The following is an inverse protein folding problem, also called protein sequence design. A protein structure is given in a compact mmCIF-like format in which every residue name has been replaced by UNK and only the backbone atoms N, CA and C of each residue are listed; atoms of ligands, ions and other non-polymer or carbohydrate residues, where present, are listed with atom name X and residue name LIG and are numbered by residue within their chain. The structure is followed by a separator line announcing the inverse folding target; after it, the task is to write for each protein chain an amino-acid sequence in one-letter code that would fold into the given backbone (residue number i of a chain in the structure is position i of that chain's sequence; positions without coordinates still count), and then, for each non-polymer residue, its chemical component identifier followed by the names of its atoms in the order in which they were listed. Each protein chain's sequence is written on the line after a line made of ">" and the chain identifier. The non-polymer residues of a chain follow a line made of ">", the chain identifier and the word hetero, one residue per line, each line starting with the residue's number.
data_IF_018121424231
#
_entry.id   IF_018121424231
#
_cell.length_a   1.000
_cell.length_b   1.000
_cell.length_c   1.000
_cell.angle_alpha   90.00
_cell.angle_beta   90.00
_cell.angle_gamma   90.00
#
_symmetry.space_group_name_H-M   'P 1'
#
loop_
_entity.id
_entity.type
_entity.pdbx_description
1 polymer ?
#
# COMPACT_ATOMS: atom_id res chain seq x y z
N UNK A 1 15.50 -8.17 -19.97
CA UNK A 1 14.44 -8.90 -19.11
C UNK A 1 13.07 -8.43 -18.92
N UNK A 2 12.62 -9.20 -18.69
CA UNK A 2 11.09 -9.56 -18.83
C UNK A 2 10.73 -8.42 -17.73
N UNK A 3 9.50 -7.54 -18.09
CA UNK A 3 9.09 -6.85 -16.92
C UNK A 3 7.63 -7.58 -16.33
N UNK A 4 7.76 -7.94 -14.93
CA UNK A 4 6.62 -8.03 -14.39
C UNK A 4 5.25 -7.37 -14.27
N UNK A 5 4.19 -7.80 -14.93
CA UNK A 5 3.28 -7.73 -14.41
C UNK A 5 2.39 -7.66 -13.18
N UNK A 6 2.06 -6.80 -12.54
CA UNK A 6 1.48 -6.53 -11.11
C UNK A 6 0.47 -6.21 -10.71
N UNK A 7 -0.77 -7.17 -10.86
CA UNK A 7 -2.08 -6.58 -10.25
C UNK A 7 -2.31 -5.90 -8.87
N UNK A 8 -2.63 -4.57 -9.35
CA UNK A 8 -2.46 -3.69 -7.89
C UNK A 8 -4.55 -3.44 -7.35
N UNK A 9 -4.75 -4.09 -6.09
CA UNK A 9 -5.80 -3.77 -5.81
C UNK A 9 -6.29 -3.47 -4.48
N UNK A 10 -6.83 -2.45 -4.74
CA UNK A 10 -7.27 -1.04 -3.55
C UNK A 10 -8.38 -0.25 -4.29
N UNK A 11 -7.90 1.08 -3.45
CA UNK A 11 -9.21 2.30 -3.50
C UNK A 11 -8.23 3.65 -4.08
N UNK A 12 -8.89 4.16 -4.97
CA UNK A 12 -8.57 5.77 -5.23
C UNK A 12 -9.34 6.53 -3.69
N UNK A 13 -8.25 7.58 -3.63
CA UNK A 13 -8.43 8.28 -2.34
C UNK A 13 -8.81 10.07 -3.16
N UNK A 14 -9.30 10.87 -2.27
CA UNK A 14 -9.73 12.22 -2.20
C UNK A 14 -9.33 12.54 -0.94
N UNK A 15 -7.71 13.20 -1.17
CA UNK A 15 -6.87 13.98 0.11
C UNK A 15 -7.23 15.35 0.28
N UNK A 16 -7.89 15.70 1.67
CA UNK A 16 -7.96 17.21 1.43
C UNK A 16 -6.85 17.53 2.81
N UNK A 17 -5.78 18.13 2.44
CA UNK A 17 -4.73 18.87 3.04
C UNK A 17 -4.43 20.34 3.64
N UNK A 18 -4.58 20.89 4.59
CA UNK A 18 -4.92 22.20 4.61
C UNK A 18 -5.47 22.85 3.43
N UNK A 19 -6.50 22.78 3.24
CA UNK A 19 -7.77 23.25 2.25
C UNK A 19 -7.23 23.17 1.01
N UNK A 20 -5.99 21.99 1.04
CA UNK A 20 -5.96 21.46 -1.04
C UNK A 20 -6.74 20.14 -1.11
N UNK A 21 -7.30 19.73 -1.78
CA UNK A 21 -7.74 18.43 -2.16
C UNK A 21 -6.92 17.82 -3.11
N UNK A 22 -6.47 16.86 -3.51
CA UNK A 22 -5.66 16.33 -4.23
C UNK A 22 -6.13 14.43 -4.26
N UNK A 23 -5.78 13.99 -5.39
CA UNK A 23 -5.83 13.03 -5.44
C UNK A 23 -4.71 11.87 -4.91
N UNK A 24 -4.91 10.89 -4.48
CA UNK A 24 -4.35 9.81 -3.59
C UNK A 24 -4.54 8.22 -3.68
N UNK A 25 -4.09 7.74 -3.15
CA UNK A 25 -4.59 6.37 -2.61
C UNK A 25 -3.47 5.03 -2.81
N UNK A 26 -3.53 3.97 -3.28
CA UNK A 26 -2.82 3.23 -3.56
C UNK A 26 -2.88 3.02 -4.83
N UNK A 27 -3.64 2.77 -5.38
CA UNK A 27 -3.76 3.16 -7.07
C UNK A 27 -3.19 3.69 -7.75
N UNK A 28 -2.77 5.06 -7.02
CA UNK A 28 -1.61 5.71 -7.53
C UNK A 28 -0.53 5.74 -7.30
N UNK A 29 -0.04 5.58 -6.07
CA UNK A 29 1.07 5.39 -5.36
C UNK A 29 2.00 4.13 -5.29
N UNK A 30 1.20 2.86 -4.98
CA UNK A 30 1.97 1.50 -5.36
C UNK A 30 2.24 1.32 -6.99
N UNK A 31 0.73 2.14 -7.88
CA UNK A 31 1.91 2.31 -9.12
C UNK A 31 2.85 2.78 -9.35
N UNK A 32 2.91 3.99 -8.80
CA UNK A 32 3.98 4.40 -9.12
C UNK A 32 5.39 3.87 -8.29
N UNK A 33 5.43 3.14 -7.16
CA UNK A 33 6.34 2.42 -6.73
C UNK A 33 6.69 0.61 -8.13
N UNK A 34 5.56 0.67 -8.11
CA UNK A 34 5.75 -0.62 -9.34
C UNK A 34 6.45 -0.39 -10.17
N UNK A 35 6.32 0.82 -10.92
CA UNK A 35 6.92 1.51 -12.49
C UNK A 35 8.34 1.99 -11.90
N UNK A 36 8.62 1.94 -11.23
CA UNK A 36 9.97 2.88 -10.35
C UNK A 36 10.70 1.67 -10.12
N UNK A 37 9.96 0.23 -9.31
CA UNK A 37 10.60 -1.04 -9.56
C UNK A 37 10.62 -1.88 -10.67
N UNK A 38 10.49 -1.10 -11.90
CA UNK A 38 10.77 -1.73 -13.30
C UNK A 38 9.43 -2.62 -13.71
N UNK A 39 8.71 -2.56 -12.65
CA UNK A 39 7.00 -3.43 -12.99
C UNK A 39 6.14 -3.12 -14.00
N UNK A 40 5.14 -3.39 -14.70
CA UNK A 40 4.05 -3.03 -14.79
C UNK A 40 2.99 -3.19 -14.70
N UNK A 41 2.18 -1.81 -13.94
CA UNK A 41 0.66 -2.44 -13.10
C UNK A 41 -0.37 -2.30 -13.63
N UNK A 42 -1.31 -3.72 -13.39
CA UNK A 42 -2.37 -3.66 -13.54
C UNK A 42 -3.25 -2.89 -12.60
N UNK A 43 -4.49 -2.76 -12.81
CA UNK A 43 -5.20 -1.51 -11.65
C UNK A 43 -6.74 -2.88 -11.81
N UNK A 44 -7.28 -3.09 -10.29
CA UNK A 44 -8.19 -3.20 -9.66
C UNK A 44 -8.40 -2.60 -8.45
N UNK A 45 -9.78 -1.66 -8.82
CA UNK A 45 -10.32 -1.09 -7.96
C UNK A 45 -11.62 -0.33 -7.57
N UNK A 46 -11.67 0.63 -7.04
CA UNK A 46 -13.25 1.36 -6.37
C UNK A 46 -12.55 2.46 -6.60
N UNK A 47 -13.82 3.21 -7.11
CA UNK A 47 -13.58 4.94 -7.81
C UNK A 47 -14.75 5.44 -7.63
N UNK A 48 -14.98 6.54 -6.79
CA UNK A 48 -16.34 7.45 -6.97
C UNK A 48 -16.61 8.27 -8.39
N UNK A 49 -17.44 8.79 -8.58
CA UNK A 49 -18.20 9.56 -9.37
C UNK A 49 -17.61 10.93 -9.45
N UNK A 50 -17.28 11.31 -7.88
CA UNK A 50 -16.71 12.53 -7.31
C UNK A 50 -15.36 12.54 -7.47
N UNK A 51 -14.31 11.64 -8.08
CA UNK A 51 -13.05 11.73 -8.25
C UNK A 51 -12.94 12.13 -9.80
N UNK A 52 -12.66 13.40 -10.07
CA UNK A 52 -12.53 14.46 -11.09
C UNK A 52 -11.15 14.81 -11.06
N UNK A 53 -10.51 13.81 -10.92
CA UNK A 53 -8.92 14.11 -11.48
C UNK A 53 -8.57 13.52 -12.87
N UNK A 54 -7.72 13.99 -13.52
CA UNK A 54 -6.53 13.62 -14.55
C UNK A 54 -5.68 12.88 -14.14
N UNK A 55 -5.40 11.85 -14.32
CA UNK A 55 -3.62 11.53 -13.83
C UNK A 55 -3.58 10.66 -14.93
N UNK A 56 -2.29 11.53 -16.30
CA UNK A 56 -1.85 10.88 -16.92
C UNK A 56 -1.32 9.31 -17.37
N UNK A 57 -0.61 9.07 -16.18
CA UNK A 57 0.01 7.83 -16.25
C UNK A 57 -1.01 6.88 -16.00
N UNK A 58 -2.26 6.74 -15.35
CA UNK A 58 -3.17 6.14 -14.94
C UNK A 58 -3.97 5.65 -16.39
N UNK A 59 -3.93 6.71 -16.99
CA UNK A 59 -4.99 7.16 -18.37
C UNK A 59 -4.27 6.02 -18.62
N UNK A 60 -3.09 5.43 -18.99
CA UNK A 60 -3.02 4.29 -19.83
C UNK A 60 -2.43 2.83 -19.46
N UNK A 61 -3.09 2.56 -18.61
CA UNK A 61 -3.06 1.44 -17.53
C UNK A 61 -3.97 0.70 -17.86
N UNK A 62 -3.45 -0.68 -17.99
CA UNK A 62 -4.94 -1.63 -17.68
C UNK A 62 -5.23 -1.64 -16.65
N UNK A 63 -6.64 -1.50 -16.39
CA UNK A 63 -7.68 -1.25 -15.17
C UNK A 63 -8.81 -1.90 -15.51
N UNK A 64 -9.22 -2.68 -14.25
CA UNK A 64 -10.33 -2.74 -14.06
C UNK A 64 -11.44 -1.75 -12.90
N UNK A 65 -12.21 -0.98 -13.20
CA UNK A 65 -12.96 -0.33 -11.91
C UNK A 65 -14.10 -0.45 -11.28
N UNK A 66 -14.35 -0.41 -10.45
CA UNK A 66 -16.04 -0.30 -9.89
C UNK A 66 -16.47 0.74 -9.39
N UNK A 67 -17.20 1.29 -9.99
CA UNK A 67 -18.01 2.83 -9.30
C UNK A 67 -18.83 2.65 -8.97
N UNK A 68 -18.63 3.69 -7.95
CA UNK A 68 -19.46 4.23 -6.47
C UNK A 68 -20.19 5.21 -6.76
N UNK A 69 -21.25 5.84 -5.91
CA UNK A 69 -20.66 7.58 -5.86
C UNK A 69 -19.99 8.17 -5.01
N UNK A 70 -19.30 7.65 -4.11
CA UNK A 70 -18.43 8.23 -3.48
C UNK A 70 -16.48 7.81 -3.50
N UNK A 71 -15.51 8.44 -3.84
CA UNK A 71 -14.44 7.48 -3.67
C UNK A 71 -13.73 7.59 -1.86
N UNK A 72 -12.97 6.91 -1.52
CA UNK A 72 -12.38 7.03 -0.50
C UNK A 72 -12.08 8.64 0.45
N UNK A 73 -12.48 9.68 1.02
CA UNK A 73 -12.10 10.55 0.95
C UNK A 73 -11.73 11.03 2.63
N UNK A 74 -10.34 11.74 2.65
CA UNK A 74 -9.64 11.85 3.99
C UNK A 74 -9.49 13.51 3.84
N UNK A 75 -9.80 13.82 5.27
CA UNK A 75 -8.55 15.27 6.16
C UNK A 75 -8.30 15.24 6.93
N UNK A 76 -6.83 15.33 6.38
CA UNK A 76 -5.39 15.40 7.18
C UNK A 76 -4.97 16.17 7.58
N UNK A 77 -5.10 16.18 8.81
CA UNK A 77 -4.60 17.75 9.98
C UNK A 77 -3.27 16.99 10.39
N UNK A 78 -2.63 18.35 10.10
CA UNK A 78 -1.28 18.08 10.41
C UNK A 78 -1.28 18.66 11.59
N UNK A 79 -0.84 18.34 12.89
CA UNK A 79 -0.57 18.81 14.22
C UNK A 79 1.19 18.93 14.20
N UNK A 80 1.37 19.49 15.81
CA UNK A 80 2.49 19.22 16.06
C UNK A 80 2.72 17.56 16.42
N UNK A 81 1.99 16.97 17.13
CA UNK A 81 2.18 15.83 17.76
C UNK A 81 1.77 14.52 16.53
N UNK A 82 1.27 15.06 15.25
CA UNK A 82 2.05 14.16 14.04
C UNK A 82 0.24 14.21 13.46
N UNK A 83 0.08 13.22 12.33
CA UNK A 83 -1.09 13.49 11.33
C UNK A 83 -2.57 12.98 12.27
N UNK A 84 -3.43 13.68 12.09
CA UNK A 84 -4.82 13.33 12.63
C UNK A 84 -5.44 12.86 10.85
N UNK A 85 -5.86 11.61 10.95
CA UNK A 85 -6.74 11.44 9.82
C UNK A 85 -8.33 11.23 10.37
N UNK A 86 -8.94 12.03 9.39
CA UNK A 86 -10.69 12.00 9.34
C UNK A 86 -11.01 11.49 8.50
N UNK A 87 -11.91 9.82 8.15
CA UNK A 87 -12.74 9.71 7.03
C UNK A 87 -13.57 10.40 6.77
N UNK A 88 -13.95 11.50 5.65
CA UNK A 88 -15.27 11.85 5.61
C UNK A 88 -15.92 11.09 4.47
N UNK A 89 -15.56 10.07 3.99
CA UNK A 89 -16.68 9.76 2.80
C UNK A 89 -15.97 8.16 2.41
N UNK A 90 -16.39 7.26 2.10
CA UNK A 90 -16.24 5.88 1.96
C UNK A 90 -17.43 5.06 0.62
N UNK A 91 -16.76 4.80 -0.32
CA UNK A 91 -17.58 3.85 -1.11
C UNK A 91 -18.57 2.67 -0.46
N UNK A 92 -19.79 2.42 -1.01
CA UNK A 92 -20.11 1.03 -0.54
C UNK A 92 -20.03 -0.01 -0.90
N UNK A 93 -19.34 0.18 -2.14
CA UNK A 93 -19.21 -1.21 -2.98
C UNK A 93 -17.58 -1.69 -2.33
N UNK A 94 -17.64 -3.38 -2.58
CA UNK A 94 -16.60 -4.34 -1.88
C UNK A 94 -16.18 -4.31 -3.23
N UNK A 95 -14.39 -5.18 -3.38
CA UNK A 95 -13.38 -5.51 -3.96
C UNK A 95 -13.79 -6.51 -3.46
N UNK A 96 -13.37 -7.76 -4.41
CA UNK A 96 -13.69 -9.50 -4.14
C UNK A 96 -12.22 -9.33 -4.67
N UNK A 97 -11.16 -10.04 -4.04
CA UNK A 97 -9.68 -10.86 -5.09
C UNK A 97 -9.81 -11.36 -5.52
N UNK A 98 -9.63 -11.83 -6.42
CA UNK A 98 -9.71 -12.97 -7.65
C UNK A 98 -8.01 -13.27 -8.14
N UNK A 99 -8.12 -14.36 -8.22
CA UNK A 99 -6.85 -14.55 -8.76
C UNK A 99 -6.86 -14.68 -10.59
N UNK A 100 -5.70 -13.99 -10.87
CA UNK A 100 -5.33 -13.44 -12.24
C UNK A 100 -4.29 -13.87 -13.20
N UNK A 101 -4.12 -15.29 -13.78
CA UNK A 101 -3.49 -15.97 -14.38
C UNK A 101 -2.67 -14.92 -15.38
N UNK A 102 -2.82 -13.82 -15.10
CA UNK A 102 -2.37 -12.73 -16.79
C UNK A 102 -0.86 -12.07 -15.92
N UNK A 103 -1.26 -12.11 -14.69
CA UNK A 103 -0.28 -11.26 -14.12
C UNK A 103 0.65 -11.97 -13.03
N UNK A 104 1.63 -11.36 -12.59
CA UNK A 104 3.21 -12.08 -12.28
C UNK A 104 2.87 -12.07 -10.71
N UNK A 105 2.18 -10.94 -9.81
CA UNK A 105 2.19 -10.65 -8.14
C UNK A 105 1.01 -10.10 -8.41
N UNK A 106 0.24 -10.12 -7.24
CA UNK A 106 -0.42 -9.18 -7.02
C UNK A 106 -0.21 -8.78 -5.24
N UNK A 107 -0.95 -7.56 -6.13
CA UNK A 107 -0.28 -6.26 -4.68
C UNK A 107 -1.71 -6.28 -4.19
N UNK A 108 -2.07 -6.52 -2.94
CA UNK A 108 -3.80 -6.30 -2.06
C UNK A 108 -3.41 -4.77 -0.96
N UNK A 109 -3.64 -4.05 -1.54
CA UNK A 109 -3.36 -2.41 -0.76
C UNK A 109 -4.65 -2.18 -0.70
N UNK A 110 -5.39 -2.38 0.31
CA UNK A 110 -6.90 -1.56 1.16
C UNK A 110 -6.57 -0.27 1.67
N UNK A 111 -7.46 0.90 1.40
CA UNK A 111 -7.23 1.99 2.03
C UNK A 111 -8.48 2.04 3.79
N UNK A 112 -9.62 1.42 3.47
CA UNK A 112 -10.60 2.02 4.30
C UNK A 112 -11.34 0.34 4.30
N UNK A 113 -11.02 -0.83 4.16
CA UNK A 113 -12.12 -2.23 4.21
C UNK A 113 -12.96 -1.93 2.59
N UNK A 114 -12.46 -1.83 1.59
CA UNK A 114 -13.36 -1.97 0.51
C UNK A 114 -12.77 -3.36 0.33
N UNK A 115 -11.83 -3.96 0.36
CA UNK A 115 -11.34 -5.23 0.18
C UNK A 115 -12.55 -6.09 1.25
N UNK A 116 -13.42 -7.20 0.43
CA UNK A 116 -14.43 -7.84 1.17
C UNK A 116 -13.93 -9.20 1.70
N UNK A 117 -12.59 -9.72 1.01
CA UNK A 117 -11.84 -10.64 1.33
C UNK A 117 -10.51 -10.99 1.55
N UNK A 118 -10.10 -11.46 2.81
CA UNK A 118 -8.52 -11.49 3.07
C UNK A 118 -8.10 -13.01 2.92
N UNK A 119 -8.76 -13.89 2.89
CA UNK A 119 -8.60 -15.35 2.26
C UNK A 119 -8.17 -14.87 0.78
N UNK A 120 -7.28 -14.67 0.38
CA UNK A 120 -7.00 -14.31 -0.93
C UNK A 120 -6.11 -15.57 -1.62
N UNK A 121 -7.15 -16.36 -2.57
CA UNK A 121 -7.22 -17.73 -3.23
C UNK A 121 -6.10 -17.12 -4.87
N UNK A 122 -4.77 -17.25 -4.68
CA UNK A 122 -3.71 -16.85 -5.76
C UNK A 122 -2.61 -18.19 -6.60
N UNK A 123 -2.36 -18.48 -7.60
CA UNK A 123 -1.11 -18.98 -7.82
C UNK A 123 -0.07 -18.41 -8.11
N UNK A 124 -0.20 -16.98 -7.97
CA UNK A 124 1.02 -15.96 -8.15
C UNK A 124 1.77 -15.56 -6.74
N UNK A 125 2.65 -15.05 -6.44
CA UNK A 125 3.31 -14.52 -5.36
C UNK A 125 2.51 -13.56 -5.13
N UNK A 126 1.90 -12.92 -3.84
CA UNK A 126 1.15 -11.73 -2.94
C UNK A 126 1.69 -10.70 -2.27
N UNK A 127 1.85 -9.80 -2.15
CA UNK A 127 1.69 -8.70 -1.42
C UNK A 127 0.87 -7.97 -0.77
N UNK A 128 0.81 -7.58 0.90
CA UNK A 128 -0.37 -6.85 1.29
C UNK A 128 0.05 -5.72 2.00
N UNK A 129 -0.65 -5.03 2.26
CA UNK A 129 -0.99 -3.39 2.73
C UNK A 129 -1.40 -4.06 4.45
N UNK A 130 -1.54 -3.34 5.59
CA UNK A 130 -2.40 -4.05 6.49
C UNK A 130 -3.72 -2.66 6.54
N UNK A 131 -2.71 -1.83 6.14
CA UNK A 131 -3.67 -0.16 6.69
C UNK A 131 -5.13 -0.23 6.63
N UNK A 132 -6.06 -1.27 5.44
CA UNK A 132 -6.80 -1.19 4.99
C UNK A 132 -7.83 -1.73 5.97
N UNK A 133 -7.34 -2.69 6.36
CA UNK A 133 -7.45 -4.37 6.96
C UNK A 133 -7.91 -3.52 8.47
N UNK A 134 -6.98 -2.88 9.19
CA UNK A 134 -7.15 -2.62 10.71
C UNK A 134 -7.83 -1.18 10.87
N UNK A 135 -8.72 -0.51 10.20
CA UNK A 135 -8.67 0.80 10.57
C UNK A 135 -9.92 0.59 10.82
N UNK A 136 -10.52 1.37 11.46
CA UNK A 136 -12.59 1.32 11.64
C UNK A 136 -13.47 2.17 10.82
N UNK A 137 -12.77 2.99 9.96
CA UNK A 137 -13.52 3.56 9.20
C UNK A 137 -14.98 3.57 9.33
N UNK A 138 -14.64 4.76 10.15
CA UNK A 138 -16.37 4.85 10.41
C UNK A 138 -16.45 6.76 10.11
N UNK A 139 -17.53 6.87 8.72
CA UNK A 139 -17.58 8.01 8.32
C UNK A 139 -17.68 9.23 9.26
N UNK A 140 -16.96 10.53 9.14
CA UNK A 140 -16.73 11.42 10.17
C UNK A 140 -15.95 11.35 11.21
N UNK A 141 -15.43 10.14 11.61
CA UNK A 141 -14.49 9.85 12.71
C UNK A 141 -13.26 9.90 12.19
N UNK A 142 -12.36 10.31 13.34
CA UNK A 142 -11.23 9.82 13.11
C UNK A 142 -10.61 8.46 12.96
N UNK A 143 -9.67 8.07 12.42
CA UNK A 143 -9.33 6.99 11.95
C UNK A 143 -8.75 6.16 13.23
N UNK A 144 -9.19 5.21 13.89
CA UNK A 144 -8.68 4.52 14.72
C UNK A 144 -8.08 3.00 14.36
N UNK A 145 -7.32 2.37 15.05
CA UNK A 145 -6.89 0.93 14.45
C UNK A 145 -7.20 0.25 15.57
N UNK A 146 -8.39 -1.20 14.76
CA UNK A 146 -8.70 -2.17 15.13
C UNK A 146 -7.88 -3.40 15.77
N UNK A 147 -8.13 -4.43 16.65
CA UNK A 147 -6.98 -5.12 16.87
C UNK A 147 -8.05 -6.38 16.24
N UNK A 148 -7.12 -8.10 16.53
CA UNK A 148 -7.68 -9.09 16.32
C UNK A 148 -7.40 -9.59 14.40
N UNK A 149 -6.93 -8.63 13.75
CA UNK A 149 -6.52 -8.96 12.46
C UNK A 149 -5.71 -10.22 12.41
N UNK A 150 -6.47 -11.18 11.64
CA UNK A 150 -5.65 -12.52 11.56
C UNK A 150 -5.55 -12.88 10.06
N UNK A 151 -4.61 -13.47 9.27
CA UNK A 151 -4.18 -13.84 8.11
C UNK A 151 -4.25 -15.41 7.90
N UNK A 152 -5.31 -15.56 7.30
CA UNK A 152 -5.45 -17.37 6.70
C UNK A 152 -4.00 -17.75 6.36
N UNK A 153 -3.95 -18.79 6.37
CA UNK A 153 -2.26 -19.37 5.55
C UNK A 153 -2.58 -19.51 4.09
N UNK A 154 -1.64 -18.62 4.00
CA UNK A 154 -1.38 -18.58 1.88
C UNK A 154 0.11 -19.03 1.93
N UNK A 155 0.58 -20.18 1.25
CA UNK A 155 2.35 -20.17 0.33
C UNK A 155 2.51 -19.35 -0.76
N UNK A 156 1.50 -18.24 -0.83
CA UNK A 156 1.70 -17.60 -1.96
C UNK A 156 2.00 -16.04 -1.12
N UNK A 157 1.68 -15.69 0.37
CA UNK A 157 2.16 -14.72 0.36
C UNK A 157 3.60 -14.13 0.96
N UNK A 158 4.21 -13.27 0.11
CA UNK A 158 5.97 -12.67 0.01
C UNK A 158 5.80 -11.87 0.49
N UNK A 159 5.58 -10.95 1.08
CA UNK A 159 5.23 -9.68 1.34
C UNK A 159 4.54 -8.89 2.23
N UNK A 160 4.49 -8.58 3.44
CA UNK A 160 3.69 -7.46 4.20
C UNK A 160 4.25 -6.38 4.61
N UNK A 161 3.05 -5.46 4.75
CA UNK A 161 3.74 -3.96 5.08
C UNK A 161 2.60 -3.66 5.96
N UNK A 162 3.24 -2.65 6.89
CA UNK A 162 2.59 -1.50 7.32
C UNK A 162 3.61 -0.41 8.34
N UNK A 163 2.85 0.59 8.33
CA UNK A 163 4.09 1.36 9.53
C UNK A 163 4.09 1.23 11.18
N UNK A 164 5.22 1.49 11.73
CA UNK A 164 5.22 1.43 13.16
C UNK A 164 3.79 1.62 14.03
N UNK A 165 3.05 2.90 13.79
CA UNK A 165 2.35 3.22 14.52
C UNK A 165 1.03 1.71 14.45
N UNK A 166 0.49 1.60 13.02
CA UNK A 166 0.01 0.37 12.86
C UNK A 166 0.26 -0.89 13.15
N UNK A 167 1.26 -1.28 13.28
CA UNK A 167 1.46 -2.57 14.46
C UNK A 167 1.60 -2.23 15.18
N UNK A 168 1.76 -1.48 16.41
CA UNK A 168 1.84 -1.59 17.58
C UNK A 168 0.56 -1.09 18.19
N UNK A 169 -0.47 -0.29 17.05
CA UNK A 169 -1.61 -0.22 17.28
C UNK A 169 -2.60 -1.61 17.45
N UNK A 170 -2.03 -2.31 15.90
CA UNK A 170 -3.36 -3.54 16.02
C UNK A 170 -2.83 -4.81 17.07
N UNK A 171 -1.08 -4.67 17.45
CA UNK A 171 -0.81 -5.60 18.55
C UNK A 171 -0.76 -6.74 17.34
N UNK A 172 -0.23 -6.64 16.11
CA UNK A 172 0.28 -7.59 15.48
C UNK A 172 1.98 -8.32 15.89
N UNK A 173 1.13 -9.84 15.79
CA UNK A 173 3.02 -10.48 15.91
C UNK A 173 3.74 -11.10 14.75
N UNK A 174 4.79 -10.25 14.61
CA UNK A 174 5.38 -11.13 13.69
C UNK A 174 5.48 -13.08 12.98
N UNK A 175 5.59 -13.63 14.72
CA UNK A 175 5.37 -14.68 14.51
C UNK A 175 4.28 -15.41 13.96
N UNK A 176 2.98 -14.95 14.15
CA UNK A 176 1.78 -15.03 13.93
C UNK A 176 1.88 -15.26 12.32
N UNK A 177 2.39 -13.78 12.09
CA UNK A 177 2.22 -13.24 10.12
C UNK A 177 3.16 -14.25 9.50
N UNK A 178 4.17 -14.71 10.15
CA UNK A 178 5.06 -15.53 9.54
C UNK A 178 4.32 -17.09 9.42
N UNK A 179 3.57 -17.09 10.43
CA UNK A 179 2.98 -18.73 10.18
C UNK A 179 1.40 -18.68 9.32
N UNK A 180 1.17 -17.31 9.04
CA UNK A 180 0.16 -17.22 7.83
C UNK A 180 1.07 -17.08 6.56
N UNK A 181 2.00 -17.53 6.16
CA UNK A 181 2.60 -17.91 4.75
C UNK A 181 3.58 -16.94 4.65
N UNK A 182 3.49 -15.42 5.40
CA UNK A 182 4.39 -14.07 4.85
C UNK A 182 6.14 -14.25 4.62
N UNK A 183 6.73 -14.28 3.92
CA UNK A 183 8.05 -14.26 3.89
C UNK A 183 8.59 -13.02 4.22
N UNK A 184 8.20 -11.54 4.39
CA UNK A 184 9.23 -11.09 4.51
C UNK A 184 8.02 -10.20 5.25
N UNK A 185 8.25 -9.51 5.78
CA UNK A 185 7.61 -7.99 6.71
C UNK A 185 8.67 -6.34 6.61
N UNK A 186 7.90 -6.27 6.54
CA UNK A 186 8.39 -4.64 6.18
C UNK A 186 7.45 -3.71 6.83
N UNK A 187 8.13 -3.25 7.99
CA UNK A 187 7.90 -2.39 9.08
C UNK A 187 8.32 -0.74 8.97
N UNK A 188 7.68 0.21 8.14
CA UNK A 188 8.06 1.36 7.89
C UNK A 188 7.74 2.44 9.07
N UNK A 189 8.81 3.30 9.72
CA UNK A 189 9.11 4.58 10.42
C UNK A 189 9.46 5.78 9.88
N UNK A 190 8.51 6.26 8.95
CA UNK A 190 8.68 7.51 8.30
C UNK A 190 9.80 8.07 8.09
N UNK A 191 10.22 9.10 8.51
CA UNK A 191 11.72 9.86 8.47
C UNK A 191 12.82 8.58 8.84
N UNK A 192 12.56 7.75 10.02
CA UNK A 192 13.66 6.60 9.93
C UNK A 192 13.82 5.58 9.55
N UNK A 193 13.25 5.70 8.48
CA UNK A 193 13.34 4.58 7.36
C UNK A 193 12.48 2.95 7.53
N UNK A 194 12.88 1.88 6.96
CA UNK A 194 11.74 0.99 7.40
C UNK A 194 12.92 -0.39 7.84
N UNK A 195 12.24 -1.35 8.72
CA UNK A 195 13.40 -3.07 8.64
C UNK A 195 12.38 -3.18 7.70
N UNK A 196 12.95 -4.62 7.30
CA UNK A 196 12.30 -5.61 6.59
C UNK A 196 12.99 -7.25 7.62
N UNK A 197 11.92 -7.73 8.22
CA UNK A 197 12.23 -8.71 8.67
C UNK A 197 11.69 -10.25 7.90
N UNK A 198 12.63 -11.21 8.46
CA UNK A 198 12.51 -12.38 7.50
C UNK A 198 11.82 -13.36 8.55
N UNK A 199 11.30 -14.45 8.52
CA UNK A 199 10.91 -15.82 8.97
C UNK A 199 12.41 -16.44 9.71
N UNK A 200 13.45 -16.15 10.04
CA UNK A 200 14.35 -16.23 10.74
C UNK A 200 14.63 -14.94 11.65
N UNK A 201 13.31 -14.32 11.68
CA UNK A 201 14.10 -12.82 12.50
C UNK A 201 15.55 -12.46 12.33
N UNK A 202 15.50 -12.43 10.79
CA UNK A 202 16.67 -11.67 10.25
C UNK A 202 15.95 -10.72 10.10
N UNK A 203 17.07 -9.05 10.42
CA UNK A 203 16.35 -7.88 10.20
C UNK A 203 17.75 -7.31 9.63
N UNK A 204 17.23 -6.59 8.12
CA UNK A 204 17.97 -5.43 7.68
C UNK A 204 16.79 -4.29 7.69
N UNK A 205 18.05 -2.88 8.17
CA UNK A 205 17.38 -1.75 7.85
C UNK A 205 17.87 -0.68 7.13
N UNK A 206 17.00 -0.17 6.15
CA UNK A 206 17.04 1.10 5.54
C UNK A 206 16.93 2.33 5.91
N UNK A 207 18.01 3.22 6.26
CA UNK A 207 18.11 4.77 6.83
C UNK A 207 18.02 5.58 5.77
N UNK A 208 17.23 6.32 5.41
CA UNK A 208 17.19 7.68 4.58
C UNK A 208 18.48 8.43 4.89
N UNK A 209 19.15 8.96 3.50
CA UNK A 209 19.98 9.74 3.98
C UNK A 209 19.60 11.39 3.95
N UNK A 210 18.49 11.51 3.33
CA UNK A 210 17.56 12.95 3.49
C UNK A 210 16.32 12.84 3.66
N UNK A 211 15.64 13.71 4.81
CA UNK A 211 14.64 13.49 5.37
C UNK A 211 13.48 14.28 4.40
N UNK A 212 12.54 13.06 4.37
CA UNK A 212 11.36 13.49 2.99
C UNK A 212 10.58 14.98 2.79
N UNK A 213 10.13 15.39 2.33
CA UNK A 213 9.20 16.50 2.23
C UNK A 213 8.00 16.64 2.27
N UNK A 214 7.24 15.22 2.02
CA UNK A 214 6.26 14.70 1.54
C UNK A 214 6.11 13.48 2.00
N UNK A 215 5.44 12.84 2.93
CA UNK A 215 5.37 11.50 3.54
C UNK A 215 4.13 11.37 3.46
N UNK A 216 3.04 11.50 2.33
CA UNK A 216 1.88 11.01 1.99
C UNK A 216 2.56 9.70 0.73
N UNK A 217 1.71 8.41 0.88
CA UNK A 217 2.01 7.53 0.19
C UNK A 217 3.42 6.60 -0.30
N UNK A 218 4.06 7.42 0.89
CA UNK A 218 5.43 7.05 0.34
C UNK A 218 5.32 5.34 1.36
N UNK A 219 4.49 5.27 1.97
CA UNK A 219 4.29 3.43 2.63
C UNK A 219 4.13 2.68 1.22
N UNK A 220 3.13 3.01 0.55
CA UNK A 220 2.30 2.17 -0.79
C UNK A 220 3.30 2.28 -1.78
N UNK A 221 4.15 3.34 -1.80
CA UNK A 221 5.15 3.31 -2.81
C UNK A 221 6.15 2.58 -2.59
N UNK A 222 6.76 2.13 -1.23
CA UNK A 222 7.80 1.57 -1.14
C UNK A 222 7.61 0.39 -1.35
N UNK A 223 6.23 -0.35 -0.31
CA UNK A 223 5.93 -1.88 -0.83
C UNK A 223 5.68 -1.94 -2.67
N UNK A 224 4.88 -0.97 -3.21
CA UNK A 224 4.95 -1.62 -4.46
C UNK A 224 6.32 -1.12 -5.65
N UNK A 225 7.69 -0.21 -4.74
CA UNK A 225 8.60 -0.08 -5.34
C UNK A 225 9.35 -2.43 -5.04
N UNK A 226 9.39 -2.43 -3.82
CA UNK A 226 10.26 -3.35 -3.59
C UNK A 226 9.37 -5.15 -3.89
N UNK A 227 8.63 -4.87 -3.95
CA UNK A 227 7.70 -5.92 -4.68
C UNK A 227 7.54 -6.83 -5.92
N UNK A 228 7.92 -5.19 -6.74
CA UNK A 228 8.00 -5.22 -8.09
C UNK A 228 9.54 -5.84 -8.00
N UNK A 229 10.84 -5.58 -7.60
CA UNK A 229 11.65 -5.82 -7.46
C UNK A 229 12.17 -6.93 -7.00
N UNK A 230 11.82 -7.69 -6.11
CA UNK A 230 11.40 -9.20 -5.21
C UNK A 230 11.09 -10.03 -6.51
N UNK A 231 9.99 -9.82 -7.55
CA UNK A 231 9.59 -10.47 -8.48
C UNK A 231 10.58 -10.35 -9.60
N UNK A 232 11.14 -9.70 -9.74
CA UNK A 232 12.58 -9.31 -10.75
C UNK A 232 13.60 -10.42 -10.54
N UNK A 233 13.69 -11.02 -9.00
CA UNK A 233 14.67 -11.91 -8.40
C UNK A 233 15.67 -11.34 -7.51
N UNK A 234 15.51 -9.81 -7.35
CA UNK A 234 16.82 -9.49 -6.78
C UNK A 234 16.58 -9.76 -5.13
N UNK A 235 17.84 -10.15 -4.34
CA UNK A 235 17.67 -10.33 -3.24
C UNK A 235 16.93 -9.35 -2.10
N UNK A 236 16.53 -9.83 -1.24
CA UNK A 236 16.29 -8.83 0.10
C UNK A 236 17.12 -7.62 0.32
N UNK A 237 18.09 -7.79 0.53
CA UNK A 237 19.25 -6.84 1.00
C UNK A 237 18.99 -5.73 -0.29
N UNK A 238 19.25 -5.97 -1.48
CA UNK A 238 19.11 -5.40 -2.79
C UNK A 238 18.09 -4.70 -3.09
N UNK A 239 16.79 -5.23 -3.01
CA UNK A 239 15.57 -4.75 -3.15
C UNK A 239 15.42 -3.61 -1.63
N UNK A 240 15.44 -3.81 -0.84
CA UNK A 240 15.42 -2.93 -0.01
C UNK A 240 16.79 -1.68 -0.15
N UNK A 241 17.44 -2.14 -0.49
CA UNK A 241 18.21 -0.76 -0.70
C UNK A 241 18.10 0.04 -2.18
N UNK A 242 17.27 -0.77 -2.91
CA UNK A 242 17.15 0.10 -4.28
C UNK A 242 15.79 0.91 -3.81
N UNK A 243 14.50 -0.20 -3.02
CA UNK A 243 13.25 1.03 -3.24
C UNK A 243 13.41 1.34 -1.96
N UNK A 244 14.26 1.71 -0.70
CA UNK A 244 14.49 2.53 0.00
C UNK A 244 15.27 3.41 -0.98
N UNK A 245 16.19 3.72 -1.69
CA UNK A 245 16.06 5.36 -2.44
C UNK A 245 15.53 5.68 -2.96
N UNK A 246 14.27 4.90 -4.27
CA UNK A 246 13.60 5.28 -4.73
C UNK A 246 12.57 5.73 -3.82
N UNK A 247 12.15 5.13 -2.86
CA UNK A 247 11.13 5.95 -1.72
C UNK A 247 11.88 7.20 -1.31
N UNK A 248 13.04 7.45 -1.16
CA UNK A 248 13.66 8.75 -0.48
C UNK A 248 13.12 9.80 -1.50
N UNK A 249 13.72 9.71 -2.37
CA UNK A 249 13.45 10.11 -4.47
C UNK A 249 12.11 10.74 -4.61
N UNK A 250 11.25 9.57 -4.28
CA UNK A 250 10.11 9.81 -4.51
C UNK A 250 9.55 11.02 -3.54
N UNK A 251 9.94 10.95 -1.84
CA UNK A 251 9.58 11.88 -0.63
C UNK A 251 9.87 13.36 -0.71
N UNK A 252 11.05 13.59 -1.68
CA UNK A 252 11.55 14.84 -1.84
C UNK A 252 11.06 15.14 -3.34
N UNK A 253 10.66 14.64 -4.11
CA UNK A 253 10.17 14.88 -5.10
C UNK A 253 8.91 15.73 -5.02
N UNK A 254 9.01 17.03 -6.05
CA UNK A 254 7.67 17.67 -6.12
C UNK A 254 6.60 17.08 -7.08
N UNK A 255 6.06 16.04 -6.66
CA UNK A 255 5.29 14.69 -7.55
C UNK A 255 4.01 15.50 -7.08
N UNK A 256 3.37 16.82 -7.93
CA UNK A 256 2.16 17.19 -8.17
C UNK A 256 1.36 16.49 -8.93
N UNK A 257 0.76 15.25 -8.43
CA UNK A 257 -0.60 14.60 -8.58
C UNK A 257 -1.18 15.52 -8.70
#
# INVERSE_FOLDING_TARGET
>A
MKRNKILIVGGFTIDEIQGKIRPGGPLIYSSLGVMRGGGIPKLYGVIGEDFDFEIDFISDLEKQLIYDKYTIRFKIDLTNSGRRLILLKKPKSKIRVIDDNTVDGILVNPVCKEIDNINIQSSVPIAADIQGFIRNCVESEEIKYERGLSFPFNSNYMVLHGNMEEFESSKLELSDLFKSGFKEIIISDGHNGFNVYTYTLAKYTYRPSRIGRNEVGTGDFLLGAYFALRLSGLEIIEAATIAGKLTEEFSNSEFLI
#
